data_IF_220533754315
#
_entry.id   IF_220533754315
#
_cell.length_a   1.000
_cell.length_b   1.000
_cell.length_c   1.000
_cell.angle_alpha   90.00
_cell.angle_beta   90.00
_cell.angle_gamma   90.00
#
_symmetry.space_group_name_H-M   'P 1'
#
loop_
_entity.id
_entity.type
_entity.pdbx_description
1 polymer ?
#
# COMPACT_ATOMS: atom_id res chain seq x y z
N UNK A 1 -63.66 -23.53 -43.09
CA UNK A 1 -62.44 -23.80 -43.38
C UNK A 1 -60.94 -23.32 -43.28
N UNK A 2 -60.72 -22.18 -44.43
CA UNK A 2 -60.12 -21.54 -45.10
C UNK A 2 -60.18 -20.28 -43.93
N UNK A 3 -61.15 -19.30 -43.49
CA UNK A 3 -60.83 -18.68 -42.46
C UNK A 3 -60.31 -18.77 -41.11
N UNK A 4 -60.82 -20.15 -40.94
CA UNK A 4 -60.17 -20.83 -39.25
C UNK A 4 -58.65 -21.44 -39.29
N UNK A 5 -58.53 -21.58 -40.49
CA UNK A 5 -56.74 -21.89 -40.46
C UNK A 5 -55.96 -20.48 -40.52
N UNK A 6 -56.69 -19.62 -41.13
CA UNK A 6 -56.04 -17.93 -41.05
C UNK A 6 -56.09 -17.51 -39.54
N UNK A 7 -57.52 -17.78 -38.98
CA UNK A 7 -56.94 -17.44 -37.75
C UNK A 7 -55.91 -17.94 -36.45
N UNK A 8 -56.17 -19.42 -36.98
CA UNK A 8 -55.10 -20.12 -36.26
C UNK A 8 -53.66 -19.91 -36.39
N UNK A 9 -53.53 -19.54 -37.42
CA UNK A 9 -51.87 -18.89 -38.00
C UNK A 9 -51.77 -17.47 -36.91
N UNK A 10 -52.43 -16.94 -37.48
CA UNK A 10 -52.54 -15.65 -36.69
C UNK A 10 -52.12 -15.51 -35.04
N UNK A 11 -53.06 -16.21 -34.62
CA UNK A 11 -52.67 -16.68 -32.66
C UNK A 11 -51.25 -16.92 -32.50
N UNK A 12 -51.26 -17.76 -33.58
CA UNK A 12 -49.63 -18.88 -33.46
C UNK A 12 -48.72 -17.71 -33.44
N UNK A 13 -48.53 -16.63 -34.77
CA UNK A 13 -47.55 -15.56 -34.98
C UNK A 13 -48.07 -14.58 -33.94
N UNK A 14 -49.04 -14.24 -32.85
CA UNK A 14 -49.28 -13.55 -31.67
C UNK A 14 -48.57 -14.15 -30.59
N UNK A 15 -48.59 -15.22 -30.13
CA UNK A 15 -47.97 -16.66 -29.28
C UNK A 15 -47.31 -16.15 -29.52
N UNK A 16 -45.82 -16.46 -30.27
CA UNK A 16 -44.40 -16.40 -30.75
C UNK A 16 -44.00 -15.02 -30.31
N UNK A 17 -44.88 -13.89 -30.66
CA UNK A 17 -44.09 -12.78 -31.10
C UNK A 17 -44.28 -12.31 -29.50
N UNK A 18 -45.14 -12.69 -28.62
CA UNK A 18 -45.59 -12.55 -26.81
C UNK A 18 -44.06 -13.19 -26.52
N UNK A 19 -44.05 -14.51 -26.64
CA UNK A 19 -42.67 -15.09 -25.89
C UNK A 19 -41.73 -14.65 -26.28
N UNK A 20 -41.21 -14.09 -27.76
CA UNK A 20 -39.82 -13.57 -27.98
C UNK A 20 -40.20 -12.03 -27.30
N UNK A 21 -40.71 -11.51 -26.62
CA UNK A 21 -40.98 -10.24 -26.13
C UNK A 21 -40.46 -10.29 -24.59
N UNK A 22 -41.37 -11.58 -23.92
CA UNK A 22 -41.00 -12.11 -22.66
C UNK A 22 -39.44 -12.70 -22.85
N UNK A 23 -39.13 -13.32 -23.21
CA UNK A 23 -37.66 -13.69 -23.53
C UNK A 23 -36.37 -12.34 -23.74
N UNK A 24 -36.75 -11.65 -24.50
CA UNK A 24 -35.76 -10.26 -23.86
C UNK A 24 -36.06 -9.41 -23.30
N UNK A 25 -37.22 -9.57 -22.37
CA UNK A 25 -37.60 -8.95 -21.24
C UNK A 25 -36.40 -9.49 -20.51
N UNK A 26 -36.30 -10.91 -20.41
CA UNK A 26 -35.70 -11.69 -19.05
C UNK A 26 -34.32 -11.82 -19.15
N UNK A 27 -34.17 -11.94 -20.49
CA UNK A 27 -31.94 -11.53 -20.98
C UNK A 27 -32.01 -10.34 -20.87
N UNK A 28 -32.27 -8.84 -20.79
CA UNK A 28 -32.29 -7.46 -20.20
C UNK A 28 -32.07 -7.38 -18.75
N UNK A 29 -33.24 -8.60 -18.12
CA UNK A 29 -32.94 -8.44 -16.49
C UNK A 29 -32.11 -9.33 -16.02
N UNK A 30 -31.48 -9.98 -16.48
CA UNK A 30 -30.57 -11.10 -16.45
C UNK A 30 -29.36 -10.10 -16.39
N UNK A 31 -28.78 -9.76 -17.74
CA UNK A 31 -27.66 -9.12 -18.35
C UNK A 31 -27.62 -7.73 -17.01
N UNK A 32 -28.44 -7.29 -16.81
CA UNK A 32 -28.79 -6.08 -15.79
C UNK A 32 -27.88 -6.50 -14.22
N UNK A 33 -28.34 -7.98 -14.24
CA UNK A 33 -28.42 -8.52 -12.85
C UNK A 33 -26.80 -8.49 -12.20
N UNK A 34 -26.38 -8.99 -13.78
CA UNK A 34 -25.17 -9.83 -13.98
C UNK A 34 -24.00 -8.66 -14.18
N UNK A 35 -24.53 -7.38 -14.46
CA UNK A 35 -23.74 -5.87 -14.31
C UNK A 35 -23.58 -5.36 -13.40
N UNK A 36 -24.82 -5.36 -12.38
CA UNK A 36 -24.51 -5.02 -11.10
C UNK A 36 -23.60 -6.25 -10.29
N UNK A 37 -23.74 -7.46 -10.73
CA UNK A 37 -22.84 -8.19 -9.44
C UNK A 37 -21.51 -8.23 -9.79
N UNK A 38 -21.18 -7.42 -11.49
CA UNK A 38 -19.64 -7.49 -11.34
C UNK A 38 -19.10 -6.42 -10.56
N UNK A 39 -20.13 -5.08 -11.40
CA UNK A 39 -19.09 -3.52 -10.02
C UNK A 39 -19.34 -4.04 -8.86
N UNK A 40 -20.80 -4.95 -8.01
CA UNK A 40 -19.90 -5.22 -6.57
C UNK A 40 -18.86 -5.87 -6.51
N UNK A 41 -18.33 -7.30 -7.15
CA UNK A 41 -17.30 -7.71 -6.82
C UNK A 41 -16.10 -6.62 -7.15
N UNK A 42 -16.14 -6.13 -8.24
CA UNK A 42 -15.04 -4.50 -8.56
C UNK A 42 -14.98 -3.91 -7.12
N UNK A 43 -15.81 -3.54 -6.51
CA UNK A 43 -16.02 -2.88 -5.46
C UNK A 43 -15.43 -3.94 -3.81
N UNK A 44 -15.66 -5.28 -3.82
CA UNK A 44 -15.18 -6.10 -2.82
C UNK A 44 -14.06 -6.29 -3.08
N UNK A 45 -13.29 -5.89 -4.36
CA UNK A 45 -11.91 -6.27 -4.46
C UNK A 45 -11.29 -5.10 -3.91
N UNK A 46 -11.93 -3.88 -4.41
CA UNK A 46 -11.01 -2.68 -3.86
C UNK A 46 -11.43 -2.25 -2.58
N UNK A 47 -12.19 -2.50 -1.55
CA UNK A 47 -12.17 -2.44 -0.45
C UNK A 47 -10.82 -3.74 0.50
N UNK A 48 -10.23 -4.24 -0.93
CA UNK A 48 -9.31 -5.49 -0.34
C UNK A 48 -9.92 -6.28 0.80
N UNK A 49 -11.25 -6.65 0.52
CA UNK A 49 -11.94 -8.12 1.33
C UNK A 49 -11.21 -8.87 1.09
N UNK A 50 -10.62 -9.55 -0.32
CA UNK A 50 -9.52 -10.82 -0.11
C UNK A 50 -8.57 -11.02 0.77
N UNK A 51 -7.85 -10.00 1.44
CA UNK A 51 -6.85 -9.68 1.98
C UNK A 51 -7.61 -10.00 3.57
N UNK A 52 -8.59 -9.42 3.98
CA UNK A 52 -9.14 -8.67 5.37
C UNK A 52 -9.64 -9.78 5.97
N UNK A 53 -10.91 -10.43 4.87
CA UNK A 53 -11.67 -11.41 5.28
C UNK A 53 -11.81 -12.54 3.97
N UNK A 54 -10.39 -13.60 3.84
CA UNK A 54 -10.71 -14.03 2.58
C UNK A 54 -11.69 -15.03 2.64
N UNK A 55 -11.92 -15.82 3.63
CA UNK A 55 -12.80 -17.04 3.78
C UNK A 55 -14.49 -16.52 3.17
N UNK A 56 -15.07 -15.25 3.74
CA UNK A 56 -15.91 -14.59 3.39
C UNK A 56 -16.35 -14.12 1.89
N UNK A 57 -15.06 -13.47 1.59
CA UNK A 57 -14.96 -12.81 0.13
C UNK A 57 -14.72 -14.33 -0.97
N UNK A 58 -14.27 -15.59 -0.47
CA UNK A 58 -14.12 -16.33 -1.29
C UNK A 58 -15.72 -16.96 -1.65
N UNK A 59 -16.55 -17.07 -0.41
CA UNK A 59 -17.94 -18.00 -0.70
C UNK A 59 -18.46 -16.97 -1.09
N UNK A 60 -18.27 -15.69 -1.05
CA UNK A 60 -19.27 -14.28 -2.11
C UNK A 60 -18.93 -14.87 -3.51
N UNK A 61 -17.59 -14.87 -4.07
CA UNK A 61 -16.84 -15.35 -5.20
C UNK A 61 -17.60 -16.43 -6.23
N UNK A 62 -17.41 -17.65 -5.49
CA UNK A 62 -18.11 -18.60 -5.88
C UNK A 62 -19.69 -18.86 -5.94
N UNK A 63 -20.75 -17.64 -5.04
CA UNK A 63 -21.47 -17.29 -5.33
C UNK A 63 -21.67 -16.53 -7.06
N UNK A 64 -20.93 -15.49 -6.97
CA UNK A 64 -21.19 -14.77 -8.39
C UNK A 64 -20.35 -16.00 -9.36
N UNK A 65 -19.78 -16.95 -9.88
CA UNK A 65 -19.34 -17.67 -10.18
C UNK A 65 -21.07 -18.90 -10.53
N UNK A 66 -21.44 -18.89 -9.82
CA UNK A 66 -23.07 -20.14 -9.94
C UNK A 66 -23.66 -18.76 -10.62
N UNK A 67 -23.90 -17.71 -10.43
CA UNK A 67 -24.90 -16.49 -11.05
C UNK A 67 -24.47 -16.40 -12.00
N UNK A 68 -23.40 -16.61 -12.95
CA UNK A 68 -22.74 -16.55 -13.71
C UNK A 68 -23.17 -17.62 -14.75
N UNK A 69 -23.00 -19.14 -14.31
CA UNK A 69 -23.77 -19.90 -14.67
C UNK A 69 -25.33 -20.00 -14.70
N UNK A 70 -25.72 -19.56 -13.75
CA UNK A 70 -27.44 -19.89 -14.35
C UNK A 70 -28.13 -18.90 -14.79
N UNK A 71 -27.03 -17.46 -15.58
CA UNK A 71 -27.52 -16.48 -16.20
C UNK A 71 -26.74 -17.03 -17.87
N UNK A 72 -25.72 -17.97 -18.08
CA UNK A 72 -25.32 -18.54 -18.95
C UNK A 72 -26.03 -20.11 -19.97
N UNK A 73 -27.06 -20.50 -18.40
CA UNK A 73 -28.11 -21.80 -18.82
C UNK A 73 -29.33 -20.98 -19.21
N UNK A 74 -29.31 -19.42 -19.02
CA UNK A 74 -30.79 -18.96 -19.17
C UNK A 74 -31.85 -19.39 -18.54
N UNK A 75 -31.08 -19.46 -16.89
CA UNK A 75 -32.38 -20.01 -15.83
C UNK A 75 -32.20 -18.88 -14.87
N UNK A 76 -33.40 -17.83 -15.45
CA UNK A 76 -33.55 -16.60 -14.92
C UNK A 76 -34.00 -16.54 -13.43
N UNK A 77 -34.68 -17.81 -12.90
CA UNK A 77 -35.66 -18.03 -11.88
C UNK A 77 -34.85 -18.30 -10.68
N UNK A 78 -34.02 -19.08 -11.00
CA UNK A 78 -32.29 -19.78 -10.43
C UNK A 78 -31.59 -17.81 -10.21
N UNK A 79 -31.23 -17.54 -10.85
CA UNK A 79 -30.57 -16.39 -11.11
C UNK A 79 -31.04 -15.03 -10.15
N UNK A 80 -32.64 -15.02 -10.23
CA UNK A 80 -33.15 -14.20 -9.51
C UNK A 80 -32.53 -14.85 -7.68
N UNK A 81 -33.02 -15.77 -7.24
CA UNK A 81 -32.45 -16.29 -5.84
C UNK A 81 -31.24 -16.45 -5.42
N UNK A 82 -30.41 -16.14 -6.32
CA UNK A 82 -29.20 -16.28 -6.29
C UNK A 82 -28.40 -14.69 -6.41
N UNK A 83 -29.13 -13.87 -7.60
CA UNK A 83 -29.09 -12.38 -6.55
C UNK A 83 -29.62 -11.65 -5.35
N UNK A 84 -30.29 -12.75 -4.70
CA UNK A 84 -30.31 -12.13 -3.08
C UNK A 84 -29.64 -12.27 -2.00
N UNK A 85 -29.60 -13.46 -2.16
CA UNK A 85 -28.33 -14.32 -1.07
C UNK A 85 -26.98 -14.03 -1.89
N UNK A 86 -26.65 -13.51 -2.99
CA UNK A 86 -25.17 -12.30 -3.03
C UNK A 86 -25.65 -10.88 -2.25
N UNK A 87 -26.57 -9.94 -2.98
CA UNK A 87 -26.96 -9.21 -2.22
C UNK A 87 -26.28 -8.93 -0.95
N UNK A 88 -26.87 -10.48 -0.61
CA UNK A 88 -26.79 -10.50 1.88
C UNK A 88 -25.44 -10.92 1.73
N UNK A 89 -24.79 -11.51 1.02
CA UNK A 89 -23.23 -11.79 1.09
C UNK A 89 -22.29 -10.60 1.33
N UNK A 90 -22.55 -9.67 0.10
CA UNK A 90 -21.78 -8.79 -0.35
C UNK A 90 -21.73 -7.82 1.09
N UNK A 91 -23.04 -7.19 1.70
CA UNK A 91 -22.94 -6.61 2.79
C UNK A 91 -22.51 -7.26 3.66
N UNK A 92 -22.44 -8.47 4.31
CA UNK A 92 -22.12 -9.11 5.30
C UNK A 92 -20.38 -8.91 4.80
N UNK A 93 -19.50 -9.22 3.67
CA UNK A 93 -18.18 -8.93 3.18
C UNK A 93 -18.07 -7.71 3.96
N UNK A 94 -18.53 -6.80 3.38
CA UNK A 94 -18.30 -5.36 3.38
C UNK A 94 -17.97 -5.36 5.11
N UNK A 95 -19.31 -5.35 5.67
CA UNK A 95 -18.91 -4.90 7.28
C UNK A 95 -18.04 -4.99 7.94
N UNK A 96 -17.92 -6.96 7.22
CA UNK A 96 -16.86 -7.56 8.15
C UNK A 96 -14.80 -6.93 7.92
N UNK A 97 -15.12 -7.03 6.51
CA UNK A 97 -14.04 -5.82 6.32
C UNK A 97 -13.77 -4.83 6.65
N UNK A 98 -14.67 -3.76 6.89
CA UNK A 98 -14.95 -2.63 7.40
C UNK A 98 -14.15 -2.58 9.18
N UNK A 99 -14.79 -4.21 9.81
CA UNK A 99 -14.27 -4.28 10.95
C UNK A 99 -13.06 -4.99 11.22
N UNK A 100 -12.86 -5.59 10.38
CA UNK A 100 -11.33 -6.08 9.97
C UNK A 100 -10.42 -5.21 10.52
N UNK A 101 -10.61 -3.80 9.12
CA UNK A 101 -9.88 -2.91 9.11
C UNK A 101 -9.76 -1.78 10.01
N UNK A 102 -10.99 -1.50 10.88
CA UNK A 102 -10.76 -0.91 11.97
C UNK A 102 -10.23 -1.23 13.39
N UNK A 103 -10.44 -3.02 13.51
CA UNK A 103 -9.46 -4.30 14.57
C UNK A 103 -7.49 -4.05 14.26
N UNK A 104 -7.37 -3.91 12.94
CA UNK A 104 -6.20 -3.67 12.22
C UNK A 104 -5.56 -1.72 12.77
N UNK A 105 -6.48 -1.23 12.67
CA UNK A 105 -5.69 0.57 12.81
C UNK A 105 -5.65 0.86 14.62
N UNK A 106 -6.45 0.00 14.98
CA UNK A 106 -6.11 0.14 16.33
C UNK A 106 -4.90 -0.85 17.30
N UNK A 107 -4.83 -1.98 16.53
CA UNK A 107 -3.58 -2.84 17.01
C UNK A 107 -2.21 -1.91 16.83
N UNK A 108 -2.47 -1.43 15.18
CA UNK A 108 -1.14 -0.54 14.59
C UNK A 108 -1.23 1.02 15.62
N UNK A 109 -2.47 1.57 16.27
CA UNK A 109 -2.10 2.63 17.21
C UNK A 109 -1.34 2.60 18.13
N UNK A 110 -1.92 1.13 19.27
CA UNK A 110 -1.36 0.90 20.10
C UNK A 110 -0.08 -0.10 19.87
N UNK A 111 0.35 -0.44 18.91
CA UNK A 111 2.07 -1.12 18.47
C UNK A 111 2.37 0.64 18.61
N UNK A 112 2.05 1.49 17.68
CA UNK A 112 2.95 2.99 17.15
C UNK A 112 3.04 3.75 18.82
N UNK A 113 2.00 3.24 19.56
CA UNK A 113 2.22 4.25 21.20
C UNK A 113 3.30 3.38 21.76
N UNK A 114 2.96 2.14 22.29
CA UNK A 114 3.99 1.20 22.81
C UNK A 114 5.86 0.95 21.94
N UNK A 115 5.79 1.58 20.80
CA UNK A 115 6.90 1.94 19.92
C UNK A 115 7.56 3.18 20.59
N UNK A 116 6.48 3.79 20.30
CA UNK A 116 7.04 5.14 20.86
C UNK A 116 7.36 5.29 22.20
N UNK A 117 6.71 4.70 22.94
CA UNK A 117 7.27 4.61 24.76
C UNK A 117 8.25 4.15 24.93
N UNK A 118 9.04 3.25 23.72
CA UNK A 118 10.24 2.07 23.70
C UNK A 118 11.20 3.19 23.67
N UNK A 119 10.93 4.03 22.34
CA UNK A 119 11.86 4.72 21.62
C UNK A 119 12.02 5.90 22.83
N UNK A 120 11.31 6.58 23.26
CA UNK A 120 11.35 7.56 24.44
C UNK A 120 11.78 7.32 25.68
N UNK A 121 11.88 5.94 26.27
CA UNK A 121 12.71 5.29 27.34
C UNK A 121 14.35 5.02 26.69
N UNK A 122 14.12 4.68 25.28
CA UNK A 122 15.43 4.15 25.26
C UNK A 122 16.35 5.42 24.34
N UNK A 123 15.77 6.34 23.96
CA UNK A 123 16.33 7.79 23.85
C UNK A 123 16.69 8.82 24.75
N UNK A 124 16.42 8.02 26.37
CA UNK A 124 16.63 8.61 27.41
C UNK A 124 18.56 8.21 27.51
N UNK A 125 18.74 7.21 26.90
CA UNK A 125 20.13 6.48 27.09
C UNK A 125 20.18 6.59 25.67
N UNK A 126 19.81 6.85 24.71
CA UNK A 126 20.89 6.19 23.06
C UNK A 126 20.92 7.31 22.15
N UNK A 127 21.46 8.73 22.99
CA UNK A 127 23.34 9.24 21.88
C UNK A 127 23.97 8.08 21.83
N UNK A 128 24.32 6.86 22.50
CA UNK A 128 25.21 6.24 22.21
C UNK A 128 24.97 5.03 21.16
N UNK A 129 24.11 5.07 20.32
CA UNK A 129 24.20 3.89 19.60
C UNK A 129 23.84 4.52 17.56
N UNK A 130 24.43 5.61 17.10
CA UNK A 130 24.24 5.68 16.05
C UNK A 130 25.46 4.60 14.93
N UNK A 131 25.15 4.97 14.00
CA UNK A 131 25.29 3.36 13.07
C UNK A 131 27.02 4.13 13.04
N UNK A 132 27.95 2.74 12.96
CA UNK A 132 29.18 3.34 12.49
C UNK A 132 29.44 3.00 11.23
N UNK A 133 29.02 2.46 10.42
CA UNK A 133 29.09 1.69 8.74
C UNK A 133 27.71 2.39 8.21
N UNK A 134 27.72 2.87 6.95
CA UNK A 134 26.78 3.41 6.06
C UNK A 134 26.73 2.56 4.66
N UNK A 135 25.54 2.07 4.63
CA UNK A 135 25.32 1.12 3.07
C UNK A 135 25.10 2.38 1.91
N UNK A 136 26.09 2.45 0.84
CA UNK A 136 25.01 3.54 0.34
C UNK A 136 23.96 3.31 -0.77
N UNK A 137 23.39 4.03 -0.94
CA UNK A 137 21.92 3.75 -1.58
C UNK A 137 21.96 4.61 -2.83
N UNK A 138 21.04 4.19 -4.10
CA UNK A 138 21.01 4.99 -5.22
C UNK A 138 20.82 6.29 -4.77
N UNK A 139 21.39 7.00 -5.65
CA UNK A 139 21.12 8.97 -5.24
C UNK A 139 21.60 9.62 -4.39
N UNK A 140 22.50 8.50 -3.10
CA UNK A 140 23.20 9.24 -2.29
C UNK A 140 24.38 10.13 -2.43
N UNK A 141 24.71 11.16 -2.16
CA UNK A 141 26.06 11.73 -2.26
C UNK A 141 26.38 11.60 -0.43
N UNK A 142 27.71 11.75 -0.47
CA UNK A 142 28.00 13.02 1.02
C UNK A 142 28.27 13.36 1.54
N UNK A 143 27.37 14.62 1.42
CA UNK A 143 26.53 15.53 2.43
C UNK A 143 25.30 15.18 2.12
N UNK A 144 24.81 13.99 1.52
CA UNK A 144 23.35 14.10 1.55
C UNK A 144 23.70 13.01 2.74
N UNK A 145 24.53 12.15 3.00
CA UNK A 145 24.45 11.06 3.88
C UNK A 145 25.08 11.79 5.07
N UNK A 146 25.70 12.75 5.35
CA UNK A 146 26.11 13.25 6.24
C UNK A 146 24.95 14.40 6.94
N UNK A 147 24.06 14.94 5.92
CA UNK A 147 23.02 15.81 6.48
C UNK A 147 21.83 14.51 7.33
N UNK A 148 21.90 12.99 7.01
CA UNK A 148 20.74 12.44 7.86
C UNK A 148 21.13 12.43 9.15
N UNK A 149 19.70 12.52 9.79
CA UNK A 149 19.54 12.44 11.57
C UNK A 149 20.44 11.14 12.36
N UNK A 150 20.29 10.08 11.48
CA UNK A 150 21.22 9.29 11.88
C UNK A 150 22.40 9.28 12.06
N UNK A 151 23.14 10.29 11.28
CA UNK A 151 24.53 10.24 10.74
C UNK A 151 25.46 11.00 11.57
N UNK A 152 25.25 12.42 10.68
CA UNK A 152 25.35 13.83 11.60
C UNK A 152 24.70 14.84 11.70
N UNK A 153 23.77 14.92 11.12
CA UNK A 153 22.43 15.74 11.13
C UNK A 153 22.94 16.61 10.44
N UNK A 154 24.02 17.36 9.69
CA UNK A 154 24.97 18.67 8.94
C UNK A 154 25.39 17.86 7.92
N UNK A 155 25.04 18.37 6.90
CA UNK A 155 25.63 17.91 5.49
C UNK A 155 26.90 18.46 5.59
N UNK A 156 27.63 19.62 5.97
CA UNK A 156 28.50 19.83 6.12
C UNK A 156 29.53 19.31 6.81
N UNK A 157 29.79 18.18 7.69
CA UNK A 157 30.52 17.63 7.80
C UNK A 157 31.09 15.90 7.18
N UNK A 158 30.19 16.14 6.16
CA UNK A 158 31.03 15.31 4.61
C UNK A 158 32.50 14.82 4.84
N UNK A 159 32.77 16.04 4.85
CA UNK A 159 34.54 15.28 4.68
C UNK A 159 35.25 14.54 5.57
N UNK A 160 34.71 14.67 6.85
CA UNK A 160 34.44 13.13 7.87
C UNK A 160 34.56 11.79 6.88
N UNK A 161 33.24 11.83 6.66
CA UNK A 161 33.35 10.48 6.04
C UNK A 161 34.32 10.43 5.20
N UNK A 162 34.28 11.60 4.33
CA UNK A 162 35.85 10.87 2.89
C UNK A 162 36.64 10.83 3.54
N UNK A 163 37.25 11.82 4.71
CA UNK A 163 38.63 11.25 5.22
C UNK A 163 38.67 9.99 5.70
N UNK A 164 37.83 9.29 6.26
CA UNK A 164 37.78 7.81 7.22
C UNK A 164 37.41 6.51 6.28
N UNK A 165 37.17 6.70 5.06
CA UNK A 165 36.84 6.30 3.50
C UNK A 165 37.65 6.33 2.48
N UNK A 166 38.96 7.56 2.70
CA UNK A 166 39.81 7.56 1.35
C UNK A 166 40.24 6.11 1.02
N UNK A 167 40.27 5.37 1.58
CA UNK A 167 40.95 4.17 1.23
C UNK A 167 39.73 3.20 -0.05
N UNK A 168 38.76 3.81 -0.20
CA UNK A 168 37.76 3.33 -0.92
C UNK A 168 37.55 4.64 -1.69
N UNK A 169 37.34 5.81 -1.64
CA UNK A 169 36.94 6.84 -2.29
C UNK A 169 38.17 7.73 -2.72
N UNK A 170 38.57 7.91 -4.42
CA UNK A 170 39.21 8.37 -4.93
C UNK A 170 38.89 9.68 -5.26
N UNK A 171 37.88 10.26 -5.35
CA UNK A 171 37.09 11.43 -5.57
C UNK A 171 35.62 11.29 -4.88
N UNK A 172 35.74 12.23 -3.78
CA UNK A 172 34.67 12.48 -3.23
C UNK A 172 33.33 12.88 -3.42
N UNK A 173 33.61 13.27 -4.92
CA UNK A 173 31.74 13.31 -6.02
C UNK A 173 31.62 11.82 -6.33
N UNK A 174 32.34 11.12 -6.50
CA UNK A 174 31.92 9.66 -6.81
C UNK A 174 31.84 8.58 -5.95
N UNK A 175 30.40 7.88 -5.04
CA UNK A 175 30.45 7.02 -4.36
C UNK A 175 29.56 6.29 -4.77
N UNK A 176 29.78 4.91 -5.10
CA UNK A 176 29.25 3.96 -5.56
C UNK A 176 27.41 2.93 -4.69
N UNK A 177 26.84 2.55 -5.32
CA UNK A 177 25.78 1.83 -4.28
C UNK A 177 26.24 0.81 -3.95
N UNK A 178 25.91 -0.09 -2.70
CA UNK A 178 26.26 -1.12 -2.09
C UNK A 178 27.49 -0.68 -1.37
N UNK A 179 28.18 0.30 -1.27
CA UNK A 179 29.80 0.31 -0.45
C UNK A 179 29.46 0.92 0.86
N UNK A 180 30.52 -0.02 1.58
CA UNK A 180 30.21 0.29 3.12
C UNK A 180 31.42 1.34 3.22
N UNK A 181 30.22 2.89 3.76
CA UNK A 181 31.08 3.66 4.53
C UNK A 181 31.41 4.07 6.04
N UNK A 182 32.29 3.77 6.69
CA UNK A 182 32.96 3.88 8.02
C UNK A 182 32.61 5.44 8.43
N UNK A 183 31.21 5.19 9.05
CA UNK A 183 30.88 6.65 9.77
C UNK A 183 31.63 7.02 10.93
N UNK A 184 32.77 8.35 11.25
CA UNK A 184 33.49 8.15 12.67
C UNK A 184 32.52 8.60 13.56
N UNK A 185 33.03 8.27 14.86
CA UNK A 185 32.02 9.02 15.78
C UNK A 185 33.11 9.51 17.04
N UNK A 186 34.80 8.65 16.93
CA UNK A 186 35.52 9.65 17.82
C UNK A 186 36.23 10.51 17.01
N UNK A 187 35.45 11.62 16.83
CA UNK A 187 35.85 12.99 15.99
C UNK A 187 36.02 14.52 17.19
N UNK A 188 36.59 15.17 17.10
CA UNK A 188 36.62 16.52 18.30
C UNK A 188 35.57 17.27 17.49
N UNK A 189 35.57 18.71 18.47
CA UNK A 189 34.71 19.49 17.68
C UNK A 189 35.73 20.26 17.00
N UNK A 190 36.87 20.30 17.62
CA UNK A 190 37.96 20.95 16.10
C UNK A 190 37.89 20.12 14.50
N UNK A 191 37.65 19.12 14.73
CA UNK A 191 38.03 18.50 13.56
C UNK A 191 36.49 18.66 12.82
N UNK A 192 35.19 18.74 13.42
CA UNK A 192 34.13 19.46 13.27
C UNK A 192 33.94 20.90 12.70
N UNK A 193 34.84 21.66 12.91
CA UNK A 193 34.60 22.92 12.78
C UNK A 193 35.26 22.94 11.31
N UNK A 194 36.39 22.00 11.41
CA UNK A 194 37.72 22.22 10.30
C UNK A 194 37.00 21.74 8.91
N UNK A 195 35.94 19.98 9.11
CA UNK A 195 35.23 19.73 8.29
C UNK A 195 34.33 20.40 7.59
N UNK A 196 33.27 21.54 8.66
CA UNK A 196 32.35 22.26 7.85
C UNK A 196 33.44 23.73 7.37
N UNK A 197 34.56 23.89 7.46
CA UNK A 197 35.25 24.44 6.77
C UNK A 197 35.81 24.43 5.34
N UNK A 198 35.79 23.44 5.74
CA UNK A 198 36.55 22.16 4.04
C UNK A 198 34.84 22.62 3.10
N UNK A 199 34.11 21.89 3.73
CA UNK A 199 32.96 21.57 3.06
C UNK A 199 31.85 23.38 2.29
N UNK A 200 32.80 24.73 2.88
CA UNK A 200 32.20 26.08 2.59
C UNK A 200 31.23 26.04 3.49
N UNK A 201 30.94 25.74 4.57
CA UNK A 201 29.67 26.79 5.34
C UNK A 201 30.30 27.58 5.96
N UNK A 202 28.95 28.62 6.18
CA UNK A 202 29.00 29.94 6.18
C UNK A 202 29.94 30.76 7.07
N UNK A 203 29.31 29.56 8.27
CA UNK A 203 29.68 29.87 9.83
C UNK A 203 30.10 28.78 10.06
N UNK A 204 31.85 28.01 9.76
CA UNK A 204 32.16 26.58 10.65
C UNK A 204 31.64 26.27 12.02
N UNK A 205 31.68 27.52 12.79
CA UNK A 205 32.16 27.81 14.18
C UNK A 205 30.49 27.06 14.75
N UNK A 206 29.58 28.07 14.12
CA UNK A 206 28.47 27.55 14.46
C UNK A 206 27.62 26.31 14.37
N UNK A 207 28.31 24.93 15.08
CA UNK A 207 27.45 24.38 15.15
C UNK A 207 25.86 24.01 15.46
N UNK A 208 25.22 23.39 14.25
CA UNK A 208 23.43 23.65 14.60
C UNK A 208 23.33 22.19 15.65
N UNK A 209 22.53 23.00 16.64
CA UNK A 209 21.78 22.68 17.94
C UNK A 209 21.66 20.80 17.78
N UNK A 210 21.33 20.67 16.86
CA UNK A 210 20.91 19.22 16.33
C UNK A 210 22.00 18.51 15.71
N UNK A 211 22.65 18.99 15.42
CA UNK A 211 23.96 18.46 14.74
C UNK A 211 24.86 17.58 15.68
N UNK A 212 25.41 16.33 15.34
CA UNK A 212 26.64 15.20 16.04
C UNK A 212 27.39 16.06 16.49
N UNK A 213 27.39 15.86 17.95
CA UNK A 213 29.10 16.80 18.49
C UNK A 213 28.99 15.36 19.62
N UNK A 214 30.58 15.10 19.42
CA UNK A 214 30.74 13.88 21.00
C UNK A 214 30.52 14.65 22.03
N UNK A 215 29.66 13.74 22.86
CA UNK A 215 29.99 14.12 24.24
C UNK A 215 31.99 14.19 24.77
N UNK A 216 31.85 15.06 25.67
CA UNK A 216 33.16 15.66 26.10
C UNK A 216 33.68 14.46 26.84
N UNK A 217 34.76 13.73 26.44
CA UNK A 217 35.56 12.61 26.83
C UNK A 217 35.67 13.15 28.43
N UNK A 218 35.10 12.38 29.37
CA UNK A 218 35.88 12.40 30.70
C UNK A 218 37.11 11.57 30.73
#
# INVERSE_FOLDING_TARGET
>A
MEAYRKGMDQEAIEAFSLALRHLRAADREGSSIMDGATREMEQIASISAFKYVPDEAFKLFILYQEMQNSYASLDYVKLGKLKQAFSMQVRKVRAMTAQAKQRRLKILSEEVNAGMHTLKKEHAGALEMYPKIYVVKPGDTLPGIAARHEIYNDSYMWPLIYKANRDQIKDPMVIYVGQDLKIPRDITVDEIIEARREAGAPEPEKIPSGAYVPEKGG
#
